data_IF_878374825325
#
_entry.id   IF_878374825325
#
_cell.length_a   1.000
_cell.length_b   1.000
_cell.length_c   1.000
_cell.angle_alpha   90.00
_cell.angle_beta   90.00
_cell.angle_gamma   90.00
#
_symmetry.space_group_name_H-M   'P 1'
#
loop_
_entity.id
_entity.type
_entity.pdbx_description
1 polymer ?
#
# COMPACT_ATOMS: atom_id res chain seq x y z
N UNK A 1 3.40 16.99 -4.10
CA UNK A 1 3.50 15.54 -3.26
C UNK A 1 4.70 14.86 -4.20
N UNK A 2 5.30 14.47 -3.72
CA UNK A 2 6.67 13.15 -4.18
C UNK A 2 7.15 12.52 -3.16
N UNK A 3 7.79 11.16 -3.51
CA UNK A 3 8.40 10.30 -2.75
C UNK A 3 8.89 9.02 -3.56
N UNK A 4 10.14 8.57 -2.89
CA UNK A 4 10.90 7.61 -3.08
C UNK A 4 10.36 6.26 -1.52
N UNK A 5 10.98 4.99 -2.39
CA UNK A 5 10.71 3.70 -1.71
C UNK A 5 12.21 3.39 -1.93
N UNK A 6 11.76 1.94 -0.92
CA UNK A 6 12.91 0.73 -0.71
C UNK A 6 12.66 -0.72 -0.66
N UNK A 7 12.50 -1.46 -0.81
CA UNK A 7 12.07 -3.00 -0.32
C UNK A 7 12.10 -3.64 -1.00
N UNK A 8 12.76 -5.28 -1.73
CA UNK A 8 12.01 -6.19 -2.39
C UNK A 8 12.61 -7.26 -1.47
N UNK A 9 12.79 -7.66 -0.81
CA UNK A 9 12.30 -8.59 -0.25
C UNK A 9 12.26 -8.67 1.72
N UNK A 10 11.78 -9.68 1.98
CA UNK A 10 10.77 -9.68 3.18
C UNK A 10 9.59 -8.85 3.64
N UNK A 11 8.89 -8.34 2.79
CA UNK A 11 7.63 -7.93 2.23
C UNK A 11 6.31 -8.05 2.11
N UNK A 12 5.85 -8.88 3.12
CA UNK A 12 4.27 -8.69 4.25
C UNK A 12 3.99 -7.57 4.93
N UNK A 13 3.93 -6.14 4.39
CA UNK A 13 3.55 -5.59 6.04
C UNK A 13 2.14 -5.20 6.90
N UNK A 14 2.34 -5.77 7.59
CA UNK A 14 1.77 -5.38 9.11
C UNK A 14 2.94 -4.26 9.84
N UNK A 15 3.71 -3.04 8.66
CA UNK A 15 4.67 -2.90 8.65
C UNK A 15 6.43 -3.44 8.68
N UNK A 16 6.86 -3.56 7.64
CA UNK A 16 8.39 -4.74 7.54
C UNK A 16 9.02 -3.52 6.82
N UNK A 17 10.54 -4.53 6.82
CA UNK A 17 11.70 -3.81 6.14
C UNK A 17 11.70 -3.24 4.86
N UNK A 18 10.44 -2.42 4.71
CA UNK A 18 10.39 -0.74 4.08
C UNK A 18 10.82 0.59 4.51
N UNK A 19 10.86 0.83 3.53
CA UNK A 19 11.55 2.28 3.72
C UNK A 19 10.74 3.33 2.58
N UNK A 20 9.84 4.08 3.27
CA UNK A 20 9.33 5.14 2.46
C UNK A 20 9.36 6.28 2.97
N UNK A 21 9.90 7.28 1.96
CA UNK A 21 9.67 8.88 2.25
C UNK A 21 8.98 9.47 1.59
N UNK A 22 7.95 10.23 1.93
CA UNK A 22 7.48 10.91 1.12
C UNK A 22 7.47 12.24 1.58
N UNK A 23 7.36 13.24 0.55
CA UNK A 23 7.63 14.71 0.63
C UNK A 23 6.61 15.57 0.41
N UNK A 24 6.66 16.72 0.80
CA UNK A 24 4.89 17.91 0.34
C UNK A 24 5.67 19.12 0.82
N UNK A 25 5.11 20.31 -0.23
CA UNK A 25 5.41 21.77 0.17
C UNK A 25 4.14 22.20 0.64
N UNK A 26 3.15 21.53 1.19
CA UNK A 26 1.73 21.77 1.52
C UNK A 26 2.31 22.23 2.86
N UNK A 27 1.23 23.67 3.39
CA UNK A 27 1.09 24.35 4.74
C UNK A 27 -0.17 22.59 5.49
N UNK A 28 0.45 21.63 6.23
CA UNK A 28 -0.54 20.82 7.03
C UNK A 28 -0.11 20.92 8.57
N UNK A 29 -0.79 21.19 9.40
CA UNK A 29 -0.85 20.91 10.65
C UNK A 29 -0.13 19.12 11.38
N UNK A 30 0.80 18.99 12.14
CA UNK A 30 1.39 17.17 12.58
C UNK A 30 0.39 16.42 12.69
N UNK A 31 -0.85 17.17 13.59
CA UNK A 31 -1.84 15.86 13.53
C UNK A 31 -2.76 15.68 12.39
N UNK A 32 -3.29 16.57 11.53
CA UNK A 32 -3.37 16.40 10.20
C UNK A 32 -2.98 15.72 9.32
N UNK A 33 -1.25 15.51 9.57
CA UNK A 33 -0.08 14.90 8.39
C UNK A 33 0.10 13.62 9.25
N UNK A 34 -0.47 13.21 9.97
CA UNK A 34 -0.19 11.90 10.69
C UNK A 34 -1.55 11.16 10.98
N UNK A 35 -2.77 12.02 11.08
CA UNK A 35 -4.29 11.34 10.31
C UNK A 35 -4.58 10.64 8.92
N UNK A 36 -3.65 11.76 7.80
CA UNK A 36 -3.44 11.63 6.51
C UNK A 36 -2.47 10.42 6.30
N UNK A 37 -1.21 10.22 6.92
CA UNK A 37 -0.62 8.99 6.99
C UNK A 37 -1.04 7.69 7.33
N UNK A 38 -1.78 7.63 8.75
CA UNK A 38 -2.48 6.31 8.96
C UNK A 38 -3.46 5.87 8.89
N UNK A 39 -4.01 6.79 8.16
CA UNK A 39 -5.49 6.20 7.26
C UNK A 39 -4.96 5.76 5.70
N UNK A 40 -4.06 6.42 5.13
CA UNK A 40 -3.52 6.06 3.67
C UNK A 40 -2.88 4.60 3.90
N UNK A 41 -1.61 4.60 4.67
CA UNK A 41 -0.88 3.32 4.82
C UNK A 41 -2.12 2.10 4.26
N UNK A 42 -3.37 1.75 5.63
CA UNK A 42 -3.74 0.89 5.47
C UNK A 42 -4.50 0.23 4.10
N UNK A 43 -4.22 0.98 3.13
CA UNK A 43 -5.73 1.17 1.89
C UNK A 43 -3.88 0.81 0.79
N UNK A 44 -2.76 1.33 1.50
CA UNK A 44 -1.62 1.27 0.29
C UNK A 44 -0.64 0.13 0.83
N UNK A 45 0.52 0.58 1.09
CA UNK A 45 1.22 -0.12 1.38
C UNK A 45 1.40 -1.43 2.46
N UNK A 46 -0.14 -1.15 3.11
CA UNK A 46 -0.28 -2.87 3.77
C UNK A 46 -0.97 -3.60 3.17
N UNK A 47 -1.39 -3.13 2.03
CA UNK A 47 -1.75 -3.99 1.08
C UNK A 47 -0.94 -4.93 0.13
N UNK A 48 0.14 -4.57 0.58
CA UNK A 48 1.32 -5.45 -0.63
C UNK A 48 1.58 -6.90 0.08
N UNK A 49 1.82 -7.67 -0.84
CA UNK A 49 2.69 -8.98 -0.06
C UNK A 49 3.38 -9.59 -1.25
N UNK A 50 4.95 -9.28 -1.11
CA UNK A 50 5.98 -10.35 -1.72
C UNK A 50 6.07 -11.31 -1.09
N UNK A 51 6.31 -11.80 -0.44
CA UNK A 51 7.25 -13.58 0.45
C UNK A 51 6.15 -13.70 1.54
N UNK A 52 5.19 -13.27 2.33
CA UNK A 52 4.69 -13.54 3.76
C UNK A 52 5.52 -13.23 4.35
N UNK A 53 6.66 -12.80 4.64
CA UNK A 53 7.78 -12.63 6.15
C UNK A 53 7.32 -11.41 6.34
N UNK A 54 7.10 -10.89 7.13
CA UNK A 54 7.27 -9.51 8.17
C UNK A 54 8.18 -9.10 8.41
N UNK A 55 9.13 -8.05 8.61
CA UNK A 55 10.07 -7.30 9.44
C UNK A 55 9.70 -6.78 10.30
N UNK A 56 11.31 -6.35 11.38
CA UNK A 56 10.83 -5.46 12.40
C UNK A 56 11.21 -3.91 12.06
N UNK A 57 11.00 -3.52 10.89
CA UNK A 57 11.84 -2.40 11.07
C UNK A 57 11.72 -1.45 9.91
N UNK A 58 10.01 -1.69 9.61
CA UNK A 58 9.84 -1.13 8.47
C UNK A 58 8.91 0.44 8.82
N UNK A 59 9.53 1.37 8.05
CA UNK A 59 9.28 2.92 8.12
C UNK A 59 8.53 3.45 7.07
N UNK A 60 7.11 4.78 6.96
CA UNK A 60 7.16 5.64 6.18
C UNK A 60 7.16 6.87 6.96
N UNK A 61 8.01 7.99 6.37
CA UNK A 61 8.11 9.30 6.79
C UNK A 61 7.17 9.52 5.99
N UNK A 62 6.21 11.26 6.12
CA UNK A 62 5.61 12.10 5.77
C UNK A 62 6.20 13.49 6.00
N UNK A 63 6.55 14.38 5.35
CA UNK A 63 7.72 15.71 5.75
C UNK A 63 6.98 16.56 4.65
N UNK A 64 6.32 17.57 5.47
CA UNK A 64 5.85 19.00 5.01
C UNK A 64 6.50 19.92 5.30
N UNK A 65 6.97 20.70 4.59
CA UNK A 65 8.04 21.91 4.72
C UNK A 65 6.65 23.70 4.76
N UNK A 66 5.35 23.14 4.16
CA UNK A 66 5.01 24.35 4.76
C UNK A 66 4.91 25.35 3.17
N UNK A 67 5.55 25.31 2.40
CA UNK A 67 6.49 26.47 1.24
C UNK A 67 5.53 26.69 -0.21
N UNK A 68 3.87 25.88 0.03
CA UNK A 68 3.05 26.07 -0.97
C UNK A 68 2.30 27.13 -0.75
N UNK A 69 2.50 27.75 0.42
CA UNK A 69 1.83 29.21 0.50
C UNK A 69 -0.06 29.21 0.49
N UNK A 70 0.15 27.98 0.74
CA UNK A 70 -1.51 26.99 1.09
C UNK A 70 -2.17 27.98 2.75
N UNK A 71 -3.66 28.39 2.72
CA UNK A 71 -3.89 28.16 4.51
C UNK A 71 -3.06 26.94 4.93
N UNK A 72 -2.71 26.84 6.20
CA UNK A 72 -2.72 25.79 7.02
C UNK A 72 -3.53 24.97 6.91
N UNK A 73 -3.61 23.55 6.69
CA UNK A 73 -4.93 22.49 6.59
C UNK A 73 -4.57 21.88 7.99
N UNK A 74 -5.41 22.70 8.83
CA UNK A 74 -5.98 21.90 10.47
C UNK A 74 -7.02 21.16 10.90
N UNK A 75 -7.76 20.82 9.96
CA UNK A 75 -9.19 20.15 9.79
C UNK A 75 -9.09 19.52 8.47
N UNK A 76 -10.26 18.34 8.92
CA UNK A 76 -10.80 17.85 7.68
C UNK A 76 -11.73 18.58 6.49
N UNK A 77 -11.96 18.52 5.71
CA UNK A 77 -12.60 19.29 4.89
C UNK A 77 -11.93 18.96 3.30
N UNK A 78 -12.42 20.24 2.59
CA UNK A 78 -11.64 19.77 0.71
C UNK A 78 -10.15 19.89 0.65
N UNK A 79 -9.60 20.81 1.29
CA UNK A 79 -8.17 20.65 0.85
C UNK A 79 -7.83 19.86 1.70
N UNK A 80 -7.82 18.86 2.95
CA UNK A 80 -7.36 18.14 3.67
C UNK A 80 -7.62 16.82 2.54
N UNK A 81 -9.04 16.61 2.01
CA UNK A 81 -9.15 15.41 0.79
C UNK A 81 -8.70 15.84 -0.77
N UNK A 82 -8.32 16.71 -1.20
CA UNK A 82 -7.14 16.76 -1.93
C UNK A 82 -5.89 16.36 -1.81
N UNK A 83 -5.55 16.66 -0.44
CA UNK A 83 -4.38 16.50 0.22
C UNK A 83 -3.89 14.77 0.10
N UNK A 84 -5.09 13.94 0.55
CA UNK A 84 -5.50 12.97 1.04
C UNK A 84 -5.52 12.06 -0.82
N UNK A 85 -6.14 13.01 -1.60
CA UNK A 85 -5.97 11.97 -3.01
C UNK A 85 -4.77 12.06 -3.11
N UNK A 86 -3.89 13.29 -3.60
CA UNK A 86 -2.28 12.99 -3.62
C UNK A 86 -1.56 12.29 -3.29
N UNK A 87 -1.74 11.81 -1.41
CA UNK A 87 -1.19 11.28 -0.62
C UNK A 87 -1.45 9.90 -1.43
N UNK A 88 -2.58 9.21 -2.11
CA UNK A 88 -3.32 8.46 -2.01
C UNK A 88 -2.69 7.71 -3.46
N UNK A 89 -3.01 8.57 -4.41
CA UNK A 89 -1.49 8.32 -5.63
C UNK A 89 -0.57 8.56 -5.48
N UNK A 90 -0.02 8.97 -5.05
CA UNK A 90 1.72 8.69 -4.59
C UNK A 90 2.05 7.44 -4.44
N UNK A 91 1.12 7.36 -3.05
CA UNK A 91 1.86 5.89 -2.02
C UNK A 91 1.22 4.45 -2.92
N UNK A 92 0.48 4.38 -3.82
CA UNK A 92 -0.40 3.28 -4.59
C UNK A 92 0.69 3.11 -5.40
N UNK A 93 1.07 4.40 -6.15
CA UNK A 93 2.10 4.20 -7.11
C UNK A 93 3.58 3.44 -6.72
N UNK A 94 4.38 4.06 -5.44
CA UNK A 94 5.19 3.74 -4.41
C UNK A 94 4.70 1.89 -4.32
N UNK A 95 3.62 1.66 -3.58
CA UNK A 95 3.52 0.26 -3.36
C UNK A 95 3.24 -0.36 -4.41
N UNK A 96 3.13 -0.64 -5.28
CA UNK A 96 3.06 -1.01 -6.44
C UNK A 96 4.86 -1.45 -7.01
N UNK A 97 5.24 -0.18 -7.12
CA UNK A 97 6.51 -0.50 -7.17
C UNK A 97 7.28 -1.33 -6.38
N UNK A 98 7.19 -1.05 -5.17
CA UNK A 98 7.91 -2.48 -4.38
C UNK A 98 7.25 -3.79 -4.44
N UNK A 99 5.97 -3.83 -4.76
CA UNK A 99 5.58 -5.10 -5.34
C UNK A 99 6.16 -5.63 -6.60
N UNK A 100 6.38 -4.80 -7.46
CA UNK A 100 6.69 -5.31 -9.02
C UNK A 100 8.21 -5.35 -8.80
N UNK A 101 9.27 -4.78 -7.72
CA UNK A 101 10.45 -4.93 -7.89
C UNK A 101 10.69 -6.27 -6.88
N UNK A 102 10.22 -7.57 -6.34
CA UNK A 102 10.28 -8.72 -5.31
C UNK A 102 11.46 -9.09 -6.29
N UNK A 103 11.88 -10.02 -5.30
CA UNK A 103 13.48 -10.36 -5.75
C UNK A 103 13.13 -11.85 -6.72
N UNK A 104 13.63 -11.84 -7.88
CA UNK A 104 13.17 -12.92 -9.29
C UNK A 104 11.08 -12.77 -9.68
N UNK A 105 11.08 -11.10 -9.40
CA UNK A 105 9.60 -10.81 -9.75
C UNK A 105 9.75 -11.02 -11.44
N UNK A 106 8.66 -11.57 -12.10
CA UNK A 106 8.39 -11.77 -12.80
C UNK A 106 7.31 -10.71 -13.85
N UNK A 107 6.47 -10.59 -12.78
CA UNK A 107 5.27 -10.28 -12.35
C UNK A 107 4.60 -9.72 -11.72
N UNK A 108 3.71 -8.18 -11.69
CA UNK A 108 2.91 -7.82 -10.86
C UNK A 108 1.93 -8.50 -10.99
N UNK A 109 1.05 -8.69 -9.97
CA UNK A 109 -0.53 -9.22 -10.13
C UNK A 109 -1.58 -7.96 -9.03
N UNK A 110 -2.36 -7.55 -9.47
CA UNK A 110 -3.51 -7.22 -8.67
C UNK A 110 -4.49 -7.76 -8.40
N UNK A 111 -5.22 -7.98 -7.14
CA UNK A 111 -6.37 -8.81 -6.91
C UNK A 111 -7.46 -7.73 -6.47
N UNK A 112 -8.46 -7.73 -6.79
CA UNK A 112 -9.69 -6.42 -7.00
C UNK A 112 -11.19 -7.30 -6.40
N UNK A 113 -10.96 -7.15 -5.32
CA UNK A 113 -13.11 -7.83 -4.46
C UNK A 113 -13.49 -6.74 -5.09
N UNK A 114 -14.72 -7.08 -5.65
CA UNK A 114 -15.86 -6.52 -5.76
C UNK A 114 -17.14 -7.09 -5.25
N UNK A 115 -18.09 -6.33 -4.67
CA UNK A 115 -19.31 -6.89 -4.23
C UNK A 115 -19.15 -7.31 -2.66
N UNK A 116 -17.98 -7.20 -2.29
CA UNK A 116 -17.78 -7.44 -0.27
C UNK A 116 -18.48 -6.91 0.20
N UNK A 117 -19.72 -7.47 1.42
CA UNK A 117 -20.37 -6.94 2.47
C UNK A 117 -19.76 -5.58 2.81
N UNK A 118 -18.36 -5.64 3.41
CA UNK A 118 -17.59 -4.97 4.10
C UNK A 118 -16.51 -4.94 3.34
N UNK A 119 -15.87 -3.10 3.83
CA UNK A 119 -14.38 -3.07 3.06
C UNK A 119 -13.53 -4.03 4.08
N UNK A 120 -13.84 -4.88 5.22
CA UNK A 120 -12.68 -5.37 5.63
C UNK A 120 -12.72 -6.56 5.33
N UNK A 121 -14.09 -7.38 4.86
CA UNK A 121 -14.12 -8.45 4.05
C UNK A 121 -13.44 -8.57 2.77
N UNK A 122 -13.24 -7.29 2.32
CA UNK A 122 -12.82 -7.15 0.87
C UNK A 122 -11.05 -7.65 1.06
N UNK A 123 -10.76 -6.40 1.96
CA UNK A 123 -9.12 -6.62 2.42
C UNK A 123 -8.76 -7.78 2.65
N UNK A 124 -9.84 -8.85 3.32
CA UNK A 124 -9.21 -10.08 4.33
C UNK A 124 -9.41 -11.28 2.57
N UNK A 125 -10.01 -11.18 2.16
CA UNK A 125 -10.15 -11.79 0.74
C UNK A 125 -9.18 -11.66 -0.43
N UNK A 126 -8.69 -10.00 -0.47
CA UNK A 126 -7.88 -9.84 -1.06
C UNK A 126 -6.57 -10.25 -0.77
N UNK A 127 -5.95 -9.98 0.51
CA UNK A 127 -4.68 -10.29 1.23
C UNK A 127 -4.28 -12.19 1.22
N UNK A 128 -5.91 -13.26 1.26
CA UNK A 128 -5.71 -14.15 1.65
C UNK A 128 -5.14 -14.50 0.38
N UNK A 129 -5.59 -14.23 -1.24
CA UNK A 129 -5.15 -14.28 -2.26
C UNK A 129 -3.47 -13.77 -2.55
N UNK A 130 -3.28 -12.54 -2.21
CA UNK A 130 -2.00 -11.82 -2.62
C UNK A 130 -1.14 -13.05 -1.67
N UNK A 131 -1.43 -13.36 -0.78
CA UNK A 131 -0.43 -14.13 -0.31
C UNK A 131 0.03 -15.88 -0.39
N UNK A 132 -1.13 -16.26 -1.06
CA UNK A 132 -1.19 -17.90 -1.16
C UNK A 132 -0.07 -17.89 -2.40
N UNK A 133 0.85 -18.76 -2.05
CA UNK A 133 2.18 -19.22 -2.37
C UNK A 133 1.78 -19.85 -3.74
N UNK A 134 0.52 -20.80 -3.86
CA UNK A 134 0.32 -21.79 -4.71
C UNK A 134 -0.76 -20.81 -6.20
N UNK A 135 -1.52 -19.61 -5.35
CA UNK A 135 -1.56 -18.51 -6.46
C UNK A 135 -0.34 -18.14 -7.23
N UNK A 136 0.76 -17.54 -6.24
CA UNK A 136 1.71 -17.09 -6.99
C UNK A 136 2.21 -17.97 -7.94
N UNK A 137 2.42 -19.04 -7.35
CA UNK A 137 2.93 -20.01 -8.04
C UNK A 137 2.40 -20.52 -9.86
N UNK A 138 0.96 -20.55 -9.58
CA UNK A 138 0.32 -20.37 -10.87
C UNK A 138 0.63 -19.04 -11.52
N UNK A 139 0.28 -18.03 -11.24
CA UNK A 139 1.34 -16.43 -11.74
C UNK A 139 2.23 -16.61 -12.28
N UNK A 140 3.31 -17.18 -11.74
CA UNK A 140 4.27 -17.11 -11.87
C UNK A 140 4.82 -18.05 -13.58
N UNK A 141 4.06 -19.63 -13.05
CA UNK A 141 4.21 -20.84 -14.25
C UNK A 141 2.85 -20.27 -15.63
N UNK A 142 2.37 -19.15 -15.64
CA UNK A 142 1.43 -18.79 -16.91
C UNK A 142 0.43 -19.48 -16.39
N UNK A 143 -0.06 -20.53 -15.24
CA UNK A 143 -0.94 -20.98 -15.25
C UNK A 143 -2.44 -20.35 -15.18
N UNK A 144 -3.88 -20.48 -16.15
CA UNK A 144 -4.60 -19.68 -15.32
C UNK A 144 -5.62 -20.37 -14.37
N UNK A 145 -5.05 -20.86 -13.40
CA UNK A 145 -5.07 -21.59 -12.08
C UNK A 145 -6.64 -21.05 -11.18
N UNK A 146 -7.87 -20.73 -11.86
CA UNK A 146 -8.56 -19.77 -10.59
C UNK A 146 -9.13 -21.28 -9.52
N UNK A 147 -8.61 -22.14 -9.75
CA UNK A 147 -9.22 -23.05 -8.53
C UNK A 147 -8.22 -22.51 -7.34
N UNK A 148 -6.98 -22.34 -7.64
CA UNK A 148 -5.64 -21.70 -6.45
C UNK A 148 -6.56 -20.68 -5.98
N UNK A 149 -7.27 -19.68 -6.39
CA UNK A 149 -7.54 -18.45 -6.17
C UNK A 149 -8.64 -19.02 -5.09
N UNK A 150 -9.82 -19.28 -5.65
CA UNK A 150 -11.02 -19.93 -4.78
C UNK A 150 -10.65 -20.66 -3.29
N UNK A 151 -9.60 -21.61 -3.54
CA UNK A 151 -8.76 -22.06 -2.39
C UNK A 151 -8.23 -21.13 -1.52
N UNK A 152 -7.55 -20.11 -1.99
CA UNK A 152 -7.17 -18.92 -0.83
C UNK A 152 -7.82 -18.23 0.01
N UNK A 153 -9.34 -18.16 -1.01
CA UNK A 153 -10.32 -17.63 -0.09
C UNK A 153 -11.02 -18.16 0.33
N UNK A 154 -11.02 -19.65 0.74
CA UNK A 154 -11.61 -20.13 1.66
C UNK A 154 -11.40 -20.93 3.18
N UNK A 155 -9.68 -20.45 2.96
CA UNK A 155 -9.12 -20.48 3.80
C UNK A 155 -9.15 -19.58 4.93
#
# INVERSE_FOLDING_TARGET
>A
VGGMCKGSGMIHPNMCTMLGFVTTDAAISKEMLQKALSANIKDTFNMVSVDGDTSTNDTVLLLANGMAGNPEITEEGADFDKFMEALNYINTCLSKKIAGDGEGATALFEVKIVGAKTKEDAVTLSKSVVTSSLTKAAIYGHDANWGRILCAMGV
#
